data_IF_806344239638
#
_entry.id   IF_806344239638
#
_cell.length_a   1.000
_cell.length_b   1.000
_cell.length_c   1.000
_cell.angle_alpha   90.00
_cell.angle_beta   90.00
_cell.angle_gamma   90.00
#
_symmetry.space_group_name_H-M   'P 1'
#
loop_
_entity.id
_entity.type
_entity.pdbx_description
1 polymer ?
#
# COMPACT_ATOMS: atom_id res chain seq x y z
N UNK A 1 1.82 -9.72 22.07
CA UNK A 1 2.25 -9.87 20.78
C UNK A 1 3.24 -10.85 20.55
N UNK A 2 2.94 -11.74 19.55
CA UNK A 2 4.27 -12.47 19.32
C UNK A 2 5.71 -11.85 18.54
N UNK A 3 6.87 -12.62 18.48
CA UNK A 3 7.88 -11.54 18.43
C UNK A 3 7.83 -12.13 16.57
N UNK A 4 8.17 -11.21 15.55
CA UNK A 4 8.20 -12.00 14.07
C UNK A 4 9.57 -12.77 14.10
N UNK A 5 9.53 -13.95 13.45
CA UNK A 5 10.77 -14.48 13.05
C UNK A 5 10.82 -14.28 11.84
N UNK A 6 12.25 -14.81 11.47
CA UNK A 6 13.37 -13.84 10.54
C UNK A 6 11.89 -14.38 9.06
N UNK A 7 12.27 -15.76 8.58
CA UNK A 7 10.78 -16.19 7.76
C UNK A 7 9.84 -15.52 7.73
N UNK A 8 8.87 -15.06 8.87
CA UNK A 8 7.80 -14.32 9.01
C UNK A 8 8.46 -12.82 8.28
N UNK A 9 9.37 -12.48 8.67
CA UNK A 9 9.99 -11.10 7.42
C UNK A 9 10.11 -11.39 6.75
N UNK A 10 10.97 -12.07 5.64
CA UNK A 10 11.14 -12.50 4.58
C UNK A 10 9.52 -12.86 3.49
N UNK A 11 8.80 -13.67 4.77
CA UNK A 11 7.44 -13.62 3.89
C UNK A 11 6.53 -12.13 3.91
N UNK A 12 6.77 -11.21 4.51
CA UNK A 12 6.62 -9.69 4.38
C UNK A 12 7.15 -9.21 3.32
N UNK A 13 8.46 -9.16 3.28
CA UNK A 13 9.31 -8.89 2.18
C UNK A 13 8.85 -9.17 0.53
N UNK A 14 8.69 -10.59 0.89
CA UNK A 14 8.14 -10.94 0.00
C UNK A 14 6.84 -10.77 -1.51
N UNK A 15 5.94 -10.35 -0.37
CA UNK A 15 4.59 -9.63 -0.55
C UNK A 15 5.24 -7.89 -1.04
N UNK A 16 5.70 -7.43 -0.49
CA UNK A 16 6.26 -5.82 -0.59
C UNK A 16 6.59 -6.31 -2.18
N UNK A 17 7.85 -7.22 -2.36
CA UNK A 17 8.36 -7.15 -4.06
C UNK A 17 7.58 -7.69 -4.77
N UNK A 18 6.22 -8.60 -4.66
CA UNK A 18 5.66 -8.92 -5.27
C UNK A 18 4.09 -7.98 -6.02
N UNK A 19 4.08 -6.72 -4.79
CA UNK A 19 3.17 -5.92 -5.52
C UNK A 19 3.86 -4.90 -6.44
N UNK A 20 2.95 -4.33 -7.26
CA UNK A 20 3.53 -2.90 -8.18
C UNK A 20 4.59 -2.21 -7.44
N UNK A 21 5.09 -1.93 -8.33
CA UNK A 21 6.50 -0.74 -7.44
C UNK A 21 5.51 0.50 -6.94
N UNK A 22 6.29 0.96 -6.18
CA UNK A 22 6.25 2.44 -5.44
C UNK A 22 6.80 3.46 -6.29
N UNK A 23 6.38 4.90 -6.20
CA UNK A 23 5.57 5.01 -5.18
C UNK A 23 4.24 4.70 -5.62
N UNK A 24 3.41 4.67 -3.95
CA UNK A 24 1.75 4.52 -4.55
C UNK A 24 1.31 5.62 -4.06
N UNK A 25 0.04 6.39 -5.05
CA UNK A 25 0.01 8.08 -4.47
C UNK A 25 -1.68 7.77 -4.49
N UNK A 26 -2.58 8.24 -3.24
CA UNK A 26 -4.58 8.41 -3.67
C UNK A 26 -4.19 9.57 -3.78
N UNK A 27 -5.18 9.23 -5.00
CA UNK A 27 -5.43 10.62 -6.29
C UNK A 27 -6.86 10.83 -5.57
N UNK A 28 -7.51 11.75 -5.36
CA UNK A 28 -9.24 11.95 -5.06
C UNK A 28 -9.70 13.28 -5.28
N UNK A 29 -11.22 13.14 -5.82
CA UNK A 29 -11.39 14.09 -6.35
C UNK A 29 -11.57 15.06 -5.47
N UNK A 30 -11.67 16.22 -5.75
CA UNK A 30 -11.71 17.58 -5.12
C UNK A 30 -10.86 17.70 -4.01
N UNK A 31 -10.08 16.67 -3.99
CA UNK A 31 -8.24 17.36 -3.36
C UNK A 31 -7.15 17.51 -4.18
N UNK A 32 -6.74 16.11 -5.01
CA UNK A 32 -5.77 16.40 -6.23
C UNK A 32 -5.89 16.20 -7.84
N UNK A 33 -7.63 16.26 -8.32
CA UNK A 33 -7.74 16.29 -9.23
C UNK A 33 -9.43 17.18 -9.15
N UNK A 34 -9.77 17.59 -10.36
CA UNK A 34 -11.40 18.35 -10.44
C UNK A 34 -12.55 16.98 -11.10
N UNK A 35 -11.99 16.18 -11.81
CA UNK A 35 -13.19 15.28 -12.68
C UNK A 35 -12.54 13.77 -12.49
N UNK A 36 -13.18 13.05 -12.21
CA UNK A 36 -13.10 11.28 -12.44
C UNK A 36 -13.05 10.60 -10.67
N UNK A 37 -12.92 9.38 -11.26
CA UNK A 37 -13.05 8.47 -9.93
C UNK A 37 -11.87 8.66 -8.55
N UNK A 38 -11.66 8.22 -7.39
CA UNK A 38 -10.88 8.62 -6.60
C UNK A 38 -10.26 7.39 -7.28
N UNK A 39 -8.80 7.27 -6.81
CA UNK A 39 -8.12 6.32 -7.06
C UNK A 39 -6.45 6.00 -6.64
N UNK A 40 -5.94 4.79 -6.47
CA UNK A 40 -4.41 4.93 -6.29
C UNK A 40 -3.45 4.64 -7.28
N UNK A 41 -2.42 5.51 -7.64
CA UNK A 41 -1.63 5.65 -8.82
C UNK A 41 -0.58 4.67 -8.61
N UNK A 42 -0.37 4.18 -9.32
CA UNK A 42 1.16 3.08 -8.72
C UNK A 42 2.19 3.01 -9.28
N UNK A 43 2.04 4.16 -10.22
CA UNK A 43 3.54 4.53 -11.38
C UNK A 43 3.55 6.33 -10.99
N UNK A 44 4.62 6.94 -11.47
CA UNK A 44 4.48 8.17 -11.84
C UNK A 44 3.92 8.40 -13.54
N UNK A 45 3.66 7.47 -13.82
CA UNK A 45 3.16 7.18 -15.73
C UNK A 45 2.24 7.55 -16.58
N UNK A 46 1.45 8.65 -17.25
CA UNK A 46 0.30 8.70 -17.64
C UNK A 46 -0.72 7.42 -18.13
N UNK A 47 0.70 6.45 -18.84
CA UNK A 47 0.02 5.30 -19.23
C UNK A 47 -0.09 3.91 -18.65
N UNK A 48 0.59 3.85 -17.47
CA UNK A 48 0.15 2.64 -16.45
C UNK A 48 -1.09 2.66 -15.67
N UNK A 49 -1.69 1.71 -15.50
CA UNK A 49 -2.82 1.18 -14.64
C UNK A 49 -2.96 1.85 -13.63
N UNK A 50 -3.86 2.45 -13.65
CA UNK A 50 -4.33 3.23 -11.63
C UNK A 50 -5.33 1.64 -10.71
N UNK A 51 -4.80 1.47 -9.54
CA UNK A 51 -5.29 0.63 -9.05
C UNK A 51 -6.59 1.13 -8.31
N UNK A 52 -7.82 0.85 -8.54
CA UNK A 52 -9.70 1.09 -7.85
C UNK A 52 -9.26 0.24 -6.97
N UNK A 53 -9.92 0.89 -5.68
CA UNK A 53 -10.45 0.19 -4.66
C UNK A 53 -11.75 0.35 -4.22
N UNK A 54 -12.43 -0.63 -4.13
CA UNK A 54 -14.47 -0.76 -3.51
C UNK A 54 -15.14 -1.71 -2.70
N UNK A 55 -15.60 -1.55 -1.85
CA UNK A 55 -16.15 -2.11 -0.79
C UNK A 55 -17.76 -2.57 -1.53
N UNK A 56 -17.44 -4.40 -1.08
CA UNK A 56 -18.76 -4.54 -1.79
C UNK A 56 -19.59 -4.96 -0.26
N UNK A 57 -20.91 -4.52 -0.48
CA UNK A 57 -22.52 -4.36 -0.32
C UNK A 57 -23.40 -5.33 -0.91
N UNK A 58 -24.19 -5.79 0.21
CA UNK A 58 -25.30 -6.58 -0.66
C UNK A 58 -26.08 -6.02 -1.76
N UNK A 59 -25.61 -6.10 -3.22
CA UNK A 59 -26.58 -5.78 -3.99
C UNK A 59 -25.57 -4.62 -5.01
N UNK A 60 -24.67 -3.67 -4.02
CA UNK A 60 -23.91 -2.73 -4.46
C UNK A 60 -22.38 -2.79 -4.39
N UNK A 61 -21.71 -2.25 -5.01
CA UNK A 61 -20.58 -1.70 -5.22
C UNK A 61 -20.03 -0.59 -4.94
N UNK A 62 -19.71 0.25 -3.68
CA UNK A 62 -19.11 1.36 -3.30
C UNK A 62 -17.72 1.74 -3.80
N UNK A 63 -17.20 2.71 -4.24
CA UNK A 63 -15.49 3.51 -4.02
C UNK A 63 -15.07 3.06 -2.33
N UNK A 64 -13.90 2.56 -2.18
CA UNK A 64 -13.28 2.75 -0.96
C UNK A 64 -13.36 4.00 -0.65
N UNK A 65 -13.57 4.70 1.42
CA UNK A 65 -12.85 5.46 1.67
C UNK A 65 -11.68 6.43 1.13
N UNK A 66 -11.33 7.22 1.10
CA UNK A 66 -10.15 8.41 0.98
C UNK A 66 -9.62 8.23 1.78
N UNK A 67 -9.52 7.75 3.31
CA UNK A 67 -8.73 6.97 4.10
C UNK A 67 -8.56 5.55 4.04
N UNK A 68 -9.13 5.02 3.38
CA UNK A 68 -8.78 3.47 3.02
C UNK A 68 -7.64 4.10 1.99
N UNK A 69 -8.08 4.50 0.95
CA UNK A 69 -7.00 4.58 0.05
C UNK A 69 -5.53 5.62 0.32
N UNK A 70 -5.82 6.42 1.10
CA UNK A 70 -4.59 6.90 1.54
C UNK A 70 -3.79 6.21 2.67
N UNK A 71 -4.42 4.85 3.69
CA UNK A 71 -3.68 4.23 4.17
C UNK A 71 -2.73 3.09 3.27
N UNK A 72 -3.64 2.44 1.85
CA UNK A 72 -3.05 1.43 1.16
C UNK A 72 -2.09 2.34 1.03
N UNK A 73 -1.80 3.13 0.16
CA UNK A 73 -0.79 4.03 -0.65
C UNK A 73 -0.45 4.18 -0.20
N UNK A 74 0.36 4.48 1.52
CA UNK A 74 0.79 4.50 2.68
C UNK A 74 1.77 3.29 2.75
N UNK A 75 1.23 2.67 2.90
CA UNK A 75 1.38 0.90 3.35
C UNK A 75 2.55 0.36 2.39
N UNK A 76 2.49 1.23 0.92
CA UNK A 76 3.47 0.46 0.06
C UNK A 76 5.21 0.85 0.22
N UNK A 77 5.26 2.32 0.77
CA UNK A 77 6.66 3.11 1.38
C UNK A 77 6.77 2.24 2.53
N UNK A 78 5.66 2.42 3.56
CA UNK A 78 5.71 2.38 5.01
C UNK A 78 6.56 0.63 5.35
N UNK A 79 5.85 -0.08 4.64
CA UNK A 79 6.16 -1.38 4.98
C UNK A 79 7.55 -1.96 4.68
N UNK A 80 7.94 -1.43 3.80
CA UNK A 80 9.51 -1.85 3.52
C UNK A 80 10.78 -1.15 4.62
N UNK A 81 9.90 0.09 4.47
CA UNK A 81 10.94 0.79 6.07
C UNK A 81 10.89 0.34 7.26
N UNK A 82 9.25 -0.17 7.54
CA UNK A 82 9.58 -1.02 9.01
C UNK A 82 10.40 -1.89 8.74
N UNK A 83 10.02 -3.12 7.64
CA UNK A 83 10.88 -4.18 7.62
C UNK A 83 12.27 -3.57 7.85
N UNK A 84 13.01 -2.54 7.40
CA UNK A 84 14.48 -2.32 7.41
C UNK A 84 14.43 -2.07 8.50
N UNK A 85 13.93 -1.28 9.35
CA UNK A 85 13.92 -0.84 11.03
C UNK A 85 14.16 -1.56 11.78
N UNK A 86 12.94 -2.63 11.55
CA UNK A 86 13.03 -4.35 12.87
C UNK A 86 13.93 -5.02 12.32
N UNK A 87 14.82 -4.97 11.30
CA UNK A 87 15.86 -5.92 11.17
C UNK A 87 16.63 -5.25 11.63
N UNK A 88 17.49 -3.59 11.19
CA UNK A 88 17.97 -3.05 12.05
C UNK A 88 17.98 -2.57 13.52
N UNK A 89 16.91 -3.02 14.02
CA UNK A 89 16.83 -3.39 15.93
C UNK A 89 16.84 -4.44 16.70
N UNK A 90 17.46 -5.99 15.30
CA UNK A 90 17.28 -7.26 16.13
C UNK A 90 18.76 -7.14 16.07
N UNK A 91 19.36 -7.61 17.21
CA UNK A 91 21.01 -8.09 17.43
C UNK A 91 21.14 -8.98 16.58
N UNK A 92 22.16 -8.66 15.54
CA UNK A 92 23.17 -9.93 15.28
C UNK A 92 23.46 -11.31 16.68
N UNK A 93 22.24 -12.02 16.15
CA UNK A 93 22.48 -13.15 17.35
C UNK A 93 23.64 -13.66 16.91
N UNK A 94 24.84 -13.91 17.63
CA UNK A 94 26.59 -14.78 17.58
C UNK A 94 25.97 -16.08 17.16
#
# INVERSE_FOLDING_TARGET
MAVLNEAELDAIADRCEAASPGPWEAIVEGRDHWSGDDFIRVSGLDEEPDLYVSRAEAGSIRPAATADLDFIAAARQDIPRLLAEVRRLRPERP
#
